data_IF_789464495598
#
_entry.id   IF_789464495598
#
_cell.length_a   1.000
_cell.length_b   1.000
_cell.length_c   1.000
_cell.angle_alpha   90.00
_cell.angle_beta   90.00
_cell.angle_gamma   90.00
#
_symmetry.space_group_name_H-M   'P 1'
#
loop_
_entity.id
_entity.type
_entity.pdbx_description
1 polymer ?
#
# COMPACT_ATOMS: atom_id res chain seq x y z
N UNK A 1 13.38 22.23 6.17
CA UNK A 1 12.32 20.72 5.12
C UNK A 1 12.36 21.19 4.04
N UNK A 2 12.93 20.73 3.13
CA UNK A 2 12.35 20.85 1.48
C UNK A 2 11.06 20.60 1.42
N UNK A 3 9.99 21.15 1.04
CA UNK A 3 8.72 20.88 0.88
C UNK A 3 8.42 19.45 -0.18
N UNK A 4 8.49 18.40 0.15
CA UNK A 4 7.89 17.01 -0.26
C UNK A 4 7.93 17.15 -1.45
N UNK A 5 8.19 16.36 -2.34
CA UNK A 5 7.97 16.73 -3.93
C UNK A 5 6.71 15.56 -4.22
N UNK A 6 6.03 15.79 -4.07
CA UNK A 6 4.88 14.99 -4.32
C UNK A 6 4.77 14.42 -6.28
N UNK A 7 4.98 14.91 -6.75
CA UNK A 7 5.12 14.57 -8.25
C UNK A 7 6.44 13.42 -7.92
N UNK A 8 7.32 13.47 -7.18
CA UNK A 8 8.77 12.84 -6.97
C UNK A 8 7.83 11.28 -6.56
N UNK A 9 7.33 11.64 -5.31
CA UNK A 9 6.55 10.48 -4.27
C UNK A 9 5.21 10.00 -5.50
N UNK A 10 4.16 10.64 -6.27
CA UNK A 10 3.63 9.97 -7.03
C UNK A 10 4.12 8.92 -8.12
N UNK A 11 5.15 9.25 -8.66
CA UNK A 11 6.28 8.76 -9.76
C UNK A 11 6.89 7.91 -9.32
N UNK A 12 7.72 7.38 -8.14
CA UNK A 12 8.31 6.43 -7.86
C UNK A 12 7.48 5.63 -7.31
N UNK A 13 6.60 5.61 -6.19
CA UNK A 13 5.69 4.71 -6.02
C UNK A 13 4.69 3.98 -7.03
N UNK A 14 4.67 4.83 -7.82
CA UNK A 14 4.28 4.18 -9.68
C UNK A 14 4.69 3.03 -10.23
N UNK A 15 6.14 3.79 -10.74
CA UNK A 15 7.41 2.95 -11.03
C UNK A 15 7.92 1.80 -10.34
N UNK A 16 7.93 2.05 -9.08
CA UNK A 16 8.04 0.57 -8.29
C UNK A 16 6.91 -0.33 -8.48
N UNK A 17 5.96 -0.14 -8.53
CA UNK A 17 4.42 -1.00 -8.82
C UNK A 17 4.65 -1.86 -9.85
N UNK A 18 4.82 -1.02 -10.65
CA UNK A 18 5.01 -1.37 -12.01
C UNK A 18 6.31 -2.38 -12.69
N UNK A 19 7.09 -1.93 -11.90
CA UNK A 19 8.57 -2.70 -12.34
C UNK A 19 8.76 -4.01 -11.75
N UNK A 20 7.46 -4.06 -10.18
CA UNK A 20 7.58 -5.37 -9.45
C UNK A 20 6.38 -6.09 -9.69
N UNK A 21 5.63 -6.08 -11.47
CA UNK A 21 3.86 -6.28 -11.66
C UNK A 21 4.02 -7.60 -11.65
N UNK A 22 5.64 -8.39 -12.70
CA UNK A 22 5.85 -9.76 -12.78
C UNK A 22 5.54 -10.81 -11.10
N UNK A 23 6.76 -10.39 -10.31
CA UNK A 23 7.03 -10.29 -8.99
C UNK A 23 5.22 -10.67 -8.18
N UNK A 24 4.42 -9.79 -8.39
CA UNK A 24 3.39 -9.45 -7.42
C UNK A 24 2.83 -10.68 -8.41
N UNK A 25 2.04 -10.79 -9.68
CA UNK A 25 1.63 -11.76 -10.40
C UNK A 25 1.66 -13.25 -10.06
N UNK A 26 2.93 -13.32 -9.80
CA UNK A 26 4.05 -14.81 -9.46
C UNK A 26 3.59 -15.40 -8.23
N UNK A 27 3.23 -14.27 -7.24
CA UNK A 27 3.16 -14.30 -6.04
C UNK A 27 1.64 -14.63 -5.74
N UNK A 28 0.56 -13.94 -6.63
CA UNK A 28 -0.78 -14.01 -6.62
C UNK A 28 -1.00 -15.50 -6.89
N UNK A 29 -0.55 -15.96 -8.51
CA UNK A 29 -0.82 -16.55 -8.82
C UNK A 29 -0.54 -18.28 -7.72
N UNK A 30 -0.22 -18.45 -6.95
CA UNK A 30 0.66 -19.28 -6.18
C UNK A 30 -0.45 -19.87 -5.00
N UNK A 31 -1.10 -18.60 -5.14
CA UNK A 31 -2.24 -18.62 -3.91
C UNK A 31 -3.67 -17.63 -4.55
N UNK A 32 -3.95 -17.83 -5.97
CA UNK A 32 -5.05 -16.44 -6.38
C UNK A 32 -5.27 -16.98 -7.66
N UNK A 33 -5.44 -15.89 -8.58
CA UNK A 33 -5.73 -15.98 -10.11
C UNK A 33 -4.43 -15.60 -10.63
N UNK A 34 -3.76 -15.12 -9.86
CA UNK A 34 -2.27 -14.50 -10.87
C UNK A 34 -2.53 -12.84 -11.49
N UNK A 35 -3.64 -12.03 -10.98
CA UNK A 35 -4.24 -11.21 -11.53
C UNK A 35 -3.51 -9.63 -10.82
N UNK A 36 -3.46 -10.21 -9.54
CA UNK A 36 -2.60 -8.96 -8.79
C UNK A 36 -1.60 -7.99 -9.09
N UNK A 37 -0.44 -8.52 -9.82
CA UNK A 37 0.45 -7.71 -10.45
C UNK A 37 0.15 -7.24 -11.22
N UNK A 38 -0.83 -7.43 -12.61
CA UNK A 38 -1.12 -6.90 -13.60
C UNK A 38 -2.53 -5.85 -13.33
N UNK A 39 -3.26 -5.65 -12.45
CA UNK A 39 -4.07 -5.81 -12.25
C UNK A 39 -3.67 -3.89 -10.94
N UNK A 40 -2.45 -4.00 -10.48
CA UNK A 40 -1.82 -3.06 -9.48
C UNK A 40 -0.89 -2.32 -10.73
N UNK A 41 -0.42 -2.65 -11.82
CA UNK A 41 0.62 -1.95 -12.68
C UNK A 41 -0.44 -1.53 -13.66
N UNK A 42 -1.74 -2.07 -14.24
CA UNK A 42 -2.74 -0.81 -14.68
C UNK A 42 -3.25 0.57 -14.00
N UNK A 43 -3.11 -0.22 -12.93
CA UNK A 43 -3.77 1.38 -11.83
C UNK A 43 -2.55 2.18 -11.59
N UNK A 44 -1.56 1.73 -11.26
CA UNK A 44 -0.39 2.88 -10.79
C UNK A 44 0.50 3.50 -12.31
N UNK A 45 -0.08 2.93 -13.01
CA UNK A 45 0.30 3.26 -14.72
C UNK A 45 -0.40 4.39 -14.96
N UNK A 46 -2.22 4.25 -14.93
CA UNK A 46 -3.18 5.08 -14.87
C UNK A 46 -2.54 6.42 -13.78
N UNK A 47 -2.38 6.17 -12.69
CA UNK A 47 -1.93 7.16 -11.99
C UNK A 47 -1.30 7.92 -11.93
N UNK A 48 0.53 7.55 -13.00
CA UNK A 48 1.61 8.36 -13.24
C UNK A 48 1.38 9.04 -14.53
N UNK A 49 0.52 8.50 -15.30
CA UNK A 49 -0.03 9.12 -16.74
C UNK A 49 -0.51 10.53 -15.99
N UNK A 50 -1.11 10.98 -15.14
CA UNK A 50 -2.03 12.03 -14.27
C UNK A 50 -0.93 12.49 -13.07
N UNK A 51 0.18 12.11 -12.96
CA UNK A 51 0.72 12.79 -11.65
C UNK A 51 1.30 14.69 -11.24
N UNK A 52 1.22 15.02 -12.89
CA UNK A 52 1.33 16.70 -12.56
C UNK A 52 0.05 16.79 -12.49
N UNK A 53 -0.89 16.24 -12.43
CA UNK A 53 -2.52 16.74 -11.76
C UNK A 53 -2.59 16.45 -10.85
N UNK A 54 -2.18 15.63 -10.50
CA UNK A 54 -1.99 15.31 -9.09
C UNK A 54 -1.27 16.27 -7.78
N UNK A 55 -0.26 16.39 -8.50
CA UNK A 55 1.15 17.10 -7.90
C UNK A 55 0.35 18.61 -7.94
N UNK A 56 -0.55 18.80 -8.63
CA UNK A 56 -0.65 20.42 -8.58
C UNK A 56 -1.69 20.62 -7.24
N UNK A 57 -2.54 19.64 -6.19
CA UNK A 57 -3.01 19.74 -5.56
C UNK A 57 -2.45 19.78 -4.01
N UNK A 58 -3.44 20.29 -3.19
CA UNK A 58 -2.67 20.20 -2.06
C UNK A 58 -2.31 18.50 -1.56
N UNK A 59 -1.74 18.20 -0.95
CA UNK A 59 -1.50 16.54 -0.53
C UNK A 59 -2.90 15.77 -0.09
N UNK A 60 -3.98 16.05 1.10
CA UNK A 60 -5.42 15.62 0.84
C UNK A 60 -6.23 15.32 0.10
N UNK A 61 -6.01 16.27 -0.92
CA UNK A 61 -7.22 16.09 -1.75
C UNK A 61 -6.23 15.37 -3.55
N UNK A 62 -5.05 15.66 -3.19
CA UNK A 62 -4.01 14.36 -4.37
C UNK A 62 -4.63 13.00 -3.81
N UNK A 63 -4.13 12.62 -2.55
CA UNK A 63 -4.45 11.19 -1.84
C UNK A 63 -6.33 11.06 -2.28
N UNK A 64 -7.06 11.85 -2.17
CA UNK A 64 -8.63 11.43 -2.14
C UNK A 64 -8.54 11.35 -3.97
N UNK A 65 -7.94 11.89 -5.02
CA UNK A 65 -7.83 11.98 -6.29
C UNK A 65 -7.03 10.72 -6.77
N UNK A 66 -6.09 10.51 -6.22
CA UNK A 66 -5.46 8.83 -6.49
C UNK A 66 -6.28 7.46 -5.99
N UNK A 67 -6.35 7.80 -4.77
CA UNK A 67 -7.39 7.00 -4.68
C UNK A 67 -8.78 6.93 -4.80
N UNK A 68 -9.29 7.33 -5.57
CA UNK A 68 -10.26 7.06 -6.21
C UNK A 68 -10.06 6.99 -7.97
N UNK A 69 -8.76 6.98 -8.41
CA UNK A 69 -8.24 6.85 -10.12
C UNK A 69 -8.29 5.06 -9.94
N UNK A 70 -7.11 4.92 -8.49
CA UNK A 70 -6.75 3.34 -8.19
C UNK A 70 -8.45 2.86 -7.94
N UNK A 71 -9.55 2.77 -7.35
CA UNK A 71 -10.65 2.82 -7.45
C UNK A 71 -11.25 1.91 -8.64
N UNK A 72 -10.72 3.02 -9.52
CA UNK A 72 -11.37 2.78 -10.95
C UNK A 72 -10.55 2.11 -12.20
N UNK A 73 -9.20 1.84 -11.64
CA UNK A 73 -8.44 1.29 -12.43
C UNK A 73 -7.66 -0.05 -11.94
N UNK A 74 -7.75 -0.24 -10.93
CA UNK A 74 -7.38 -1.33 -10.26
C UNK A 74 -8.57 -2.42 -9.94
N UNK A 75 -8.16 -3.33 -10.65
CA UNK A 75 -9.25 -4.87 -10.57
C UNK A 75 -9.35 -5.44 -9.70
N UNK A 76 -9.93 -6.44 -9.74
CA UNK A 76 -9.86 -7.37 -8.28
C UNK A 76 -10.37 -6.69 -6.79
N UNK A 77 -9.76 -7.35 -5.67
CA UNK A 77 -9.81 -7.29 -4.69
C UNK A 77 -9.26 -5.91 -3.88
N UNK A 78 -8.25 -5.78 -5.21
CA UNK A 78 -7.13 -4.80 -4.80
C UNK A 78 -7.70 -2.92 -4.86
N UNK A 79 -8.02 -2.84 -5.64
CA UNK A 79 -8.59 -1.49 -6.50
C UNK A 79 -9.81 -0.69 -5.25
N UNK A 80 -10.69 -1.80 -4.75
CA UNK A 80 -11.16 -1.10 -3.42
C UNK A 80 -10.94 -1.17 -2.07
N UNK A 81 -9.66 -1.80 -1.99
CA UNK A 81 -8.64 -1.54 -0.69
C UNK A 81 -7.93 -0.44 -0.69
N UNK A 82 -7.09 -0.36 -1.95
CA UNK A 82 -5.53 0.60 -2.07
C UNK A 82 -6.79 1.71 -2.47
N UNK A 83 -7.65 1.88 -2.85
CA UNK A 83 -8.59 2.94 -3.06
C UNK A 83 -9.09 3.62 -1.98
N UNK A 84 -9.46 2.57 -1.30
CA UNK A 84 -10.22 2.78 0.42
C UNK A 84 -9.09 3.51 1.29
N UNK A 85 -7.58 3.17 1.47
CA UNK A 85 -6.52 3.61 1.97
C UNK A 85 -6.45 4.53 1.84
N UNK A 86 -5.82 5.33 0.40
CA UNK A 86 -5.76 6.35 -0.46
C UNK A 86 -6.60 7.22 0.32
N UNK A 87 -7.97 7.17 -0.08
CA UNK A 87 -9.22 8.15 0.25
C UNK A 87 -8.92 8.32 1.45
N UNK A 88 -8.67 7.28 2.58
CA UNK A 88 -9.28 8.32 4.06
C UNK A 88 -7.44 8.55 4.15
N UNK A 89 -6.52 8.21 4.23
CA UNK A 89 -5.26 8.61 4.38
C UNK A 89 -5.78 10.61 4.27
N UNK A 90 -6.38 10.58 2.36
CA UNK A 90 -6.54 11.87 2.17
C UNK A 90 -8.05 12.46 2.98
N UNK A 91 -8.39 12.18 3.45
CA UNK A 91 -9.83 12.61 4.36
C UNK A 91 -8.97 13.38 5.76
N UNK A 92 -7.65 12.27 6.12
CA UNK A 92 -7.55 12.39 7.58
C UNK A 92 -6.52 13.17 8.35
N UNK A 93 -5.45 13.27 6.81
CA UNK A 93 -3.78 13.99 7.00
C UNK A 93 -4.28 15.60 6.17
N UNK A 94 -3.30 16.05 6.83
CA UNK A 94 -3.05 17.97 6.34
C UNK A 94 -2.26 18.10 5.54
N UNK A 95 -2.25 19.55 5.29
CA UNK A 95 -1.40 19.82 3.71
C UNK A 95 0.21 19.39 4.06
N UNK A 96 0.54 19.87 5.33
CA UNK A 96 1.61 19.60 5.41
C UNK A 96 2.03 18.62 7.70
N UNK A 97 1.63 17.44 7.04
CA UNK A 97 1.40 16.88 8.19
C UNK A 97 2.98 16.31 8.55
N UNK A 98 2.90 16.59 9.97
CA UNK A 98 4.23 16.38 10.85
C UNK A 98 4.20 14.55 11.07
N UNK A 99 4.63 13.64 12.11
CA UNK A 99 5.00 12.27 12.27
C UNK A 99 3.53 12.46 13.18
N UNK A 100 3.00 12.68 13.75
CA UNK A 100 1.78 12.70 14.63
C UNK A 100 0.41 12.82 13.75
N UNK A 101 0.21 13.94 13.13
CA UNK A 101 -0.91 13.86 12.12
C UNK A 101 -0.59 12.79 10.79
N UNK A 102 0.44 12.61 10.52
CA UNK A 102 0.45 10.90 9.78
C UNK A 102 0.28 9.86 10.35
N UNK A 103 0.91 9.46 11.41
CA UNK A 103 0.52 8.53 12.03
C UNK A 103 -1.07 8.48 12.37
N UNK A 104 -1.51 9.20 13.36
CA UNK A 104 -2.87 9.68 13.10
C UNK A 104 -3.73 9.00 11.71
N UNK A 105 -3.70 9.81 10.84
CA UNK A 105 -4.22 9.56 9.57
C UNK A 105 -4.28 8.35 8.81
N UNK A 106 -2.82 8.01 8.82
CA UNK A 106 -3.06 6.24 8.88
C UNK A 106 -3.43 5.39 9.45
N UNK A 107 -3.70 4.99 11.11
CA UNK A 107 -4.00 4.55 11.26
C UNK A 107 -5.87 4.43 11.16
N UNK A 108 -6.39 5.41 10.92
CA UNK A 108 -7.57 5.81 9.99
C UNK A 108 -7.98 5.19 8.88
N UNK A 109 -6.81 5.28 7.75
CA UNK A 109 -7.09 4.64 6.97
C UNK A 109 -6.85 3.15 7.00
N UNK A 110 -6.21 2.60 8.02
CA UNK A 110 -6.23 1.16 8.11
C UNK A 110 -7.73 0.90 8.71
N UNK A 111 -8.07 1.58 9.67
CA UNK A 111 -9.36 0.91 9.86
C UNK A 111 -10.33 0.80 8.85
N UNK A 112 -10.51 2.16 8.01
CA UNK A 112 -11.50 1.49 7.05
C UNK A 112 -11.00 0.53 5.68
N UNK A 113 -9.45 0.38 5.51
CA UNK A 113 -9.22 -0.85 4.94
C UNK A 113 -9.64 -1.92 5.16
N UNK A 114 -9.65 -2.31 7.14
CA UNK A 114 -10.28 -3.59 7.45
C UNK A 114 -11.67 -3.62 7.47
N UNK A 115 -12.23 -2.36 7.51
CA UNK A 115 -13.65 -1.87 7.46
C UNK A 115 -14.16 -2.91 5.94
N UNK A 116 -13.96 -2.14 5.10
CA UNK A 116 -14.04 -2.48 3.95
C UNK A 116 -13.62 -3.59 3.48
N UNK A 117 -12.85 -4.61 3.91
CA UNK A 117 -12.32 -5.84 3.60
C UNK A 117 -12.92 -7.13 4.17
N UNK A 118 -13.41 -6.46 5.88
CA UNK A 118 -13.93 -7.29 6.69
C UNK A 118 -12.74 -8.37 7.70
N UNK A 119 -11.52 -7.82 7.26
CA UNK A 119 -10.29 -8.07 7.47
C UNK A 119 -9.89 -7.85 8.59
N UNK A 120 -8.80 -8.48 9.21
CA UNK A 120 -8.49 -7.98 10.36
C UNK A 120 -6.81 -8.47 10.48
N UNK A 121 -5.86 -8.37 11.12
CA UNK A 121 -4.54 -9.12 11.23
C UNK A 121 -4.58 -10.26 11.43
N UNK A 122 -3.70 -10.93 11.16
CA UNK A 122 -3.75 -12.69 11.35
C UNK A 122 -3.99 -13.30 10.10
N UNK A 123 -5.15 -12.72 8.85
CA UNK A 123 -5.76 -13.33 8.34
C UNK A 123 -4.97 -13.13 6.86
N UNK A 124 -4.14 -13.02 6.97
CA UNK A 124 -3.12 -13.40 5.33
C UNK A 124 -3.38 -12.27 4.42
N UNK A 125 -3.59 -10.93 4.73
CA UNK A 125 -3.48 -9.49 4.01
C UNK A 125 -2.73 -8.18 4.11
N UNK A 126 -3.15 -7.53 3.17
CA UNK A 126 -2.36 -6.10 3.28
C UNK A 126 -2.44 -5.70 4.39
N UNK A 127 -3.08 -5.91 5.45
CA UNK A 127 -3.17 -5.61 6.89
C UNK A 127 -1.79 -5.69 7.85
N UNK A 128 -1.60 -7.18 7.47
CA UNK A 128 -0.47 -7.72 8.35
C UNK A 128 0.88 -7.16 8.11
N UNK A 129 0.93 -5.96 6.90
CA UNK A 129 1.85 -5.25 6.45
C UNK A 129 1.65 -3.77 7.19
N UNK A 130 0.79 -3.16 6.43
CA UNK A 130 -0.07 -1.87 7.13
C UNK A 130 0.25 -1.32 8.70
N UNK A 131 -0.37 -2.65 9.47
CA UNK A 131 -0.29 -2.46 11.25
C UNK A 131 1.34 -2.30 11.63
N UNK A 132 2.25 -2.91 11.29
CA UNK A 132 3.57 -3.27 11.29
C UNK A 132 4.27 -1.99 11.44
N UNK A 133 3.75 -1.43 10.11
CA UNK A 133 4.06 -0.01 9.50
C UNK A 133 3.89 0.90 10.01
N UNK A 134 2.35 1.27 10.44
CA UNK A 134 2.32 1.91 11.66
C UNK A 134 2.34 1.99 13.11
N UNK A 135 2.53 0.95 13.39
CA UNK A 135 3.22 0.59 14.71
C UNK A 135 5.01 0.86 14.59
N UNK A 136 5.79 0.94 13.81
CA UNK A 136 6.98 1.66 13.84
C UNK A 136 6.71 3.33 13.39
N UNK A 137 6.18 3.67 12.80
CA UNK A 137 5.60 5.17 12.79
C UNK A 137 5.40 5.87 14.28
N UNK A 138 4.37 5.09 14.96
CA UNK A 138 4.03 5.71 16.21
C UNK A 138 5.00 5.47 17.29
N UNK A 139 6.32 4.68 17.43
CA UNK A 139 7.09 4.13 18.02
C UNK A 139 8.19 5.06 17.68
N UNK A 140 8.28 5.77 16.98
CA UNK A 140 9.58 7.15 15.88
C UNK A 140 10.20 6.46 15.28
N UNK A 141 10.27 5.38 14.99
CA UNK A 141 11.35 4.79 14.03
C UNK A 141 11.86 5.05 12.86
N UNK A 142 13.08 5.27 12.78
CA UNK A 142 13.57 6.13 11.28
C UNK A 142 13.01 5.35 9.93
N UNK A 143 13.05 5.85 8.96
CA UNK A 143 12.47 5.40 7.89
C UNK A 143 13.15 4.03 7.34
N UNK A 144 14.57 3.79 7.25
CA UNK A 144 15.09 2.80 7.06
C UNK A 144 14.19 1.38 8.08
N UNK A 145 13.93 1.81 9.38
CA UNK A 145 13.43 0.92 10.40
C UNK A 145 11.74 0.74 10.05
N UNK A 146 11.06 1.71 9.26
CA UNK A 146 9.99 1.83 8.94
C UNK A 146 9.89 0.76 7.47
N UNK A 147 10.71 0.87 6.46
CA UNK A 147 10.87 -0.11 5.67
C UNK A 147 11.20 -1.53 6.17
N UNK A 148 12.29 -1.62 6.72
CA UNK A 148 12.80 -2.99 7.37
C UNK A 148 11.42 -4.15 7.96
N UNK A 149 10.23 -3.04 8.85
CA UNK A 149 9.21 -3.53 9.65
C UNK A 149 8.41 -3.57 8.27
N UNK A 150 8.03 -3.37 7.18
CA UNK A 150 7.41 -3.31 6.07
C UNK A 150 7.41 -4.69 5.92
N UNK A 151 8.92 -5.14 4.77
CA UNK A 151 9.50 -6.37 4.48
C UNK A 151 9.18 -7.67 5.65
N UNK A 152 9.63 -7.29 6.24
CA UNK A 152 9.71 -8.11 7.55
C UNK A 152 8.33 -8.57 7.48
N UNK A 153 7.32 -7.42 7.75
CA UNK A 153 5.97 -8.19 8.08
C UNK A 153 5.51 -8.60 6.99
N UNK A 154 5.90 -8.41 5.20
CA UNK A 154 5.56 -9.09 4.34
C UNK A 154 5.79 -10.81 4.28
N UNK A 155 7.23 -10.64 4.68
CA UNK A 155 7.41 -12.21 4.98
C UNK A 155 6.77 -12.85 6.15
N UNK A 156 6.23 -12.47 7.33
CA UNK A 156 5.74 -13.22 7.79
C UNK A 156 4.19 -13.43 7.13
N UNK A 157 3.76 -13.13 6.29
CA UNK A 157 2.57 -13.71 5.73
C UNK A 157 2.62 -14.93 5.13
N UNK A 158 4.39 -15.26 4.68
CA UNK A 158 4.51 -16.81 4.39
C UNK A 158 4.00 -17.71 4.78
N UNK A 159 4.44 -18.29 6.22
CA UNK A 159 3.67 -18.99 7.13
C UNK A 159 2.24 -19.07 7.35
N UNK A 160 1.55 -18.08 7.22
CA UNK A 160 -0.20 -17.78 7.46
C UNK A 160 -0.75 -18.73 7.13
N UNK A 161 -1.79 -18.98 7.00
CA UNK A 161 -3.10 -19.68 6.64
C UNK A 161 -3.90 -18.30 6.08
N UNK A 162 -4.01 -17.97 4.78
CA UNK A 162 -5.42 -17.42 4.23
C UNK A 162 -7.14 -17.81 4.57
N UNK A 163 -7.10 -16.24 5.82
CA UNK A 163 -8.70 -16.37 5.66
C UNK A 163 -9.88 -15.41 5.12
N UNK A 164 -9.17 -14.85 3.91
CA UNK A 164 -9.65 -13.87 3.77
C UNK A 164 -9.12 -13.86 1.50
N UNK A 165 -9.71 -13.08 0.90
CA UNK A 165 -9.34 -13.04 -0.16
C UNK A 165 -9.32 -14.64 -1.32
N UNK A 166 -8.80 -14.74 -2.36
CA UNK A 166 -9.17 -15.51 -2.86
C UNK A 166 -8.58 -16.80 -2.58
N UNK A 167 -6.78 -16.07 -1.31
CA UNK A 167 -6.11 -16.91 -1.11
C UNK A 167 -6.72 -18.03 0.29
N UNK A 168 -7.69 -17.34 1.02
CA UNK A 168 -8.73 -18.49 1.60
C UNK A 168 -9.42 -19.84 0.93
N UNK A 169 -9.40 -19.63 0.04
CA UNK A 169 -10.38 -21.11 -0.74
C UNK A 169 -9.08 -22.18 -1.00
N UNK A 170 -7.88 -21.82 -0.96
CA UNK A 170 -6.94 -22.87 -1.36
C UNK A 170 -6.71 -23.77 0.88
N UNK A 171 -7.37 -23.17 1.55
CA UNK A 171 -6.88 -23.27 2.63
C UNK A 171 -5.51 -23.70 3.14
N UNK A 172 -5.15 -24.69 4.03
CA UNK A 172 -3.82 -25.14 4.07
C UNK A 172 -2.77 -25.14 2.83
N UNK A 173 -2.92 -25.01 1.80
CA UNK A 173 -2.63 -24.99 0.65
C UNK A 173 -1.97 -23.28 0.26
N UNK A 174 -2.36 -22.58 1.07
CA UNK A 174 -1.90 -20.95 1.26
C UNK A 174 -1.11 -20.94 2.15
N UNK A 175 -0.40 -21.86 2.80
CA UNK A 175 0.65 -21.82 3.71
C UNK A 175 2.27 -22.08 2.94
N UNK A 176 3.21 -20.97 3.16
CA UNK A 176 4.33 -21.33 2.33
C UNK A 176 4.51 -20.49 1.26
N UNK A 177 3.36 -19.36 0.72
CA UNK A 177 3.69 -18.39 -0.25
C UNK A 177 3.02 -16.96 0.25
N UNK A 178 3.83 -15.87 0.15
CA UNK A 178 3.87 -14.71 0.50
C UNK A 178 2.49 -14.44 -0.29
N UNK A 179 1.77 -13.48 0.72
CA UNK A 179 0.60 -12.54 0.38
C UNK A 179 0.88 -11.33 -0.77
N UNK A 180 0.39 -11.63 -2.02
CA UNK A 180 0.60 -10.42 -2.62
C UNK A 180 0.24 -9.21 -2.46
N UNK A 181 -0.70 -8.98 -1.74
CA UNK A 181 -0.94 -7.47 -1.36
C UNK A 181 -0.54 -6.77 -0.38
N UNK A 182 0.05 -7.85 0.87
CA UNK A 182 0.92 -7.57 1.68
C UNK A 182 2.31 -6.46 1.04
N UNK A 183 2.99 -7.11 0.31
CA UNK A 183 4.36 -7.13 -0.03
C UNK A 183 3.86 -5.99 -1.28
N UNK A 184 2.84 -5.62 -2.23
CA UNK A 184 2.79 -4.64 -2.44
C UNK A 184 2.94 -3.12 -1.66
N UNK A 185 1.63 -3.24 -0.06
CA UNK A 185 2.19 -2.22 0.70
C UNK A 185 3.96 -2.30 1.36
N UNK A 186 4.59 -3.26 1.09
CA UNK A 186 5.93 -3.36 1.46
C UNK A 186 6.66 -2.25 0.51
N UNK A 187 6.20 -2.99 -0.80
CA UNK A 187 7.47 -1.93 -1.50
C UNK A 187 6.75 -0.60 -1.99
N UNK A 188 4.93 -0.08 -1.50
CA UNK A 188 5.12 1.27 -1.31
C UNK A 188 5.99 2.16 -0.48
N UNK A 189 6.01 1.52 1.01
CA UNK A 189 6.64 2.28 1.69
C UNK A 189 7.88 2.60 1.35
N UNK A 190 8.62 1.23 0.88
CA UNK A 190 10.12 1.38 0.43
C UNK A 190 10.23 2.52 -0.49
N UNK A 191 9.60 3.02 -1.55
CA UNK A 191 9.62 3.68 -2.51
C UNK A 191 9.11 5.27 -1.65
N UNK A 192 8.38 5.09 -0.97
CA UNK A 192 7.92 6.66 0.06
C UNK A 192 8.66 7.07 0.66
N UNK A 193 9.71 6.15 1.61
CA UNK A 193 11.12 6.37 2.64
C UNK A 193 12.53 6.90 1.96
N UNK A 194 12.54 6.11 0.60
CA UNK A 194 13.58 6.32 -0.07
C UNK A 194 13.46 7.74 -1.04
N UNK A 195 12.50 8.00 -1.59
CA UNK A 195 12.10 8.89 -2.43
C UNK A 195 12.09 10.30 -1.36
N UNK A 196 11.47 10.15 0.57
CA UNK A 196 11.78 11.27 1.09
C UNK A 196 12.99 11.78 1.05
N UNK A 197 13.80 10.15 1.94
CA UNK A 197 15.27 10.40 2.15
C UNK A 197 16.31 10.90 0.81
N UNK A 198 15.83 11.23 -0.73
CA UNK A 198 16.53 11.42 -1.72
C UNK A 198 16.19 13.13 -1.82
N UNK A 199 15.49 13.55 -0.96
CA UNK A 199 15.03 14.90 -1.03
C UNK A 199 15.02 15.74 0.24
N UNK A 200 15.49 15.27 1.02
CA UNK A 200 16.27 15.62 2.89
C UNK A 200 17.50 15.90 3.19
#
# INVERSE_FOLDING_TARGET
MDKVDLKALISATADTIVAHADELTTLDQAIGDGDHGLNMKRGFEAVRAEADQFAAKPLPDALKAIGTKLVMTVGGASGPLFGTLFMALGKEISAEPDRANLASAFGKAIEAVAARGKSQVGQKTMLDVLQPVHQALLQGKTGAEITDAADSAADTTVPMKALRGRASFLGDRSIGHMDAGGRSVALLVRAVVETIKGHA
#
